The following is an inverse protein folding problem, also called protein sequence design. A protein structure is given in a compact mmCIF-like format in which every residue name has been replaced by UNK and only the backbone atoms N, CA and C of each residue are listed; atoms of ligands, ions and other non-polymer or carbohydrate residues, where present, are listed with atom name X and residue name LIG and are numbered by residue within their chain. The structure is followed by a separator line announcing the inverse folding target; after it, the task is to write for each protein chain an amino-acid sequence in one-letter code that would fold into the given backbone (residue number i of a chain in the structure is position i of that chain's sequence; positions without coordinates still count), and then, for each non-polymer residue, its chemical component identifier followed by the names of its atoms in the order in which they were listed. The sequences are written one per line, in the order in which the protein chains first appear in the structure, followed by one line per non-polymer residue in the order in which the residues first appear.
data_IF_269932188926
#
_entry.id   IF_269932188926
#
_cell.length_a   1.000
_cell.length_b   1.000
_cell.length_c   1.000
_cell.angle_alpha   90.00
_cell.angle_beta   90.00
_cell.angle_gamma   90.00
#
_symmetry.space_group_name_H-M   'P 1'
#
loop_
_entity.id
_entity.type
_entity.pdbx_description
1 polymer ?
#
# COMPACT_ATOMS: atom_id res chain seq x y z
N UNK A 1 -6.34 -1.52 -3.64
CA UNK A 1 -7.08 -2.69 -3.56
C UNK A 1 -6.96 -3.70 -2.14
N UNK A 2 -5.66 -3.50 -1.28
CA UNK A 2 -5.36 -4.22 0.10
C UNK A 2 -6.93 -3.74 0.65
N UNK A 3 -7.36 -2.18 0.79
CA UNK A 3 -8.38 -1.82 1.55
C UNK A 3 -9.93 -2.55 1.26
N UNK A 4 -9.81 -2.69 -0.21
CA UNK A 4 -10.86 -3.45 -0.91
C UNK A 4 -11.25 -4.53 -0.24
N UNK A 5 -10.09 -5.66 -0.88
CA UNK A 5 -9.88 -6.83 -0.47
C UNK A 5 -11.00 -7.17 1.47
N UNK A 6 -10.11 -6.43 2.28
CA UNK A 6 -10.35 -6.10 4.10
C UNK A 6 -11.88 -5.78 4.35
N UNK A 7 -11.53 -4.35 3.94
CA UNK A 7 -12.68 -3.61 3.76
C UNK A 7 -13.95 -3.48 3.15
N UNK A 8 -13.76 -4.39 2.14
CA UNK A 8 -14.74 -4.42 0.99
C UNK A 8 -14.97 -3.15 0.04
N UNK A 9 -15.16 -2.93 -0.84
CA UNK A 9 -15.08 -2.03 -2.24
C UNK A 9 -16.04 -0.57 -1.50
N UNK A 10 -17.16 -1.03 -1.58
CA UNK A 10 -18.51 -0.16 -0.72
C UNK A 10 -17.58 0.88 0.30
N UNK A 11 -16.87 0.14 1.73
CA UNK A 11 -16.20 1.07 2.67
C UNK A 11 -15.00 1.91 2.02
N UNK A 12 -14.32 1.43 1.28
CA UNK A 12 -13.79 1.60 0.39
C UNK A 12 -13.94 3.28 -0.51
N UNK A 13 -14.65 2.89 -0.64
CA UNK A 13 -15.42 3.96 -1.61
C UNK A 13 -15.58 5.42 -0.72
N UNK A 14 -16.33 4.76 0.57
CA UNK A 14 -17.20 5.40 1.75
C UNK A 14 -16.04 6.68 2.13
N UNK A 15 -14.63 5.63 2.37
CA UNK A 15 -13.37 6.20 2.67
C UNK A 15 -12.37 7.25 1.85
N UNK A 16 -12.63 7.05 0.67
CA UNK A 16 -11.42 7.56 -0.24
C UNK A 16 -12.84 9.20 -1.13
N UNK A 17 -13.94 9.37 -0.04
CA UNK A 17 -14.99 10.30 -0.42
C UNK A 17 -14.62 11.32 1.16
N UNK A 18 -14.90 10.94 1.90
CA UNK A 18 -14.72 11.56 3.50
C UNK A 18 -13.35 11.81 4.00
N UNK A 19 -12.32 10.76 3.73
CA UNK A 19 -10.98 11.33 4.38
C UNK A 19 -10.37 12.39 3.34
N UNK A 20 -10.45 13.47 4.03
CA UNK A 20 -8.83 14.03 3.10
C UNK A 20 -7.46 13.53 3.47
N UNK A 21 -7.17 12.69 2.51
CA UNK A 21 -5.72 12.59 2.84
C UNK A 21 -4.90 13.02 1.56
N UNK A 22 -4.86 14.23 1.23
CA UNK A 22 -3.80 14.80 0.37
C UNK A 22 -3.20 14.53 -0.58
N UNK A 23 -3.63 13.75 -1.27
CA UNK A 23 -3.02 12.20 -2.51
C UNK A 23 -1.60 11.83 -2.07
N UNK A 24 -1.56 11.83 -0.11
CA UNK A 24 -0.64 10.70 0.64
C UNK A 24 -1.36 9.18 0.53
N UNK A 25 -1.04 8.08 0.69
CA UNK A 25 -1.44 7.47 0.93
C UNK A 25 -1.11 6.49 1.96
N UNK A 26 -0.06 6.77 2.87
CA UNK A 26 0.18 6.62 4.31
C UNK A 26 -1.35 7.51 4.46
N UNK A 27 -1.29 8.52 4.82
CA UNK A 27 -2.44 9.55 5.50
C UNK A 27 -3.60 8.50 4.91
N UNK A 28 -4.01 8.31 3.89
CA UNK A 28 -5.41 7.74 3.51
C UNK A 28 -5.39 5.96 4.57
N UNK A 29 -4.27 5.14 4.56
CA UNK A 29 -4.09 3.79 5.85
C UNK A 29 -4.12 4.24 6.74
N UNK A 30 -3.48 5.42 7.53
CA UNK A 30 -3.55 5.89 8.74
C UNK A 30 -5.11 6.34 9.23
N UNK A 31 -5.67 7.01 8.23
CA UNK A 31 -7.03 7.90 8.29
C UNK A 31 -7.91 6.73 8.22
N UNK A 32 -7.96 5.82 7.76
CA UNK A 32 -8.87 4.32 7.75
C UNK A 32 -10.15 4.30 9.00
N UNK A 33 -10.95 4.14 9.12
CA UNK A 33 -11.70 4.01 11.01
C UNK A 33 -11.57 2.92 11.17
N UNK A 34 -11.34 1.64 9.87
CA UNK A 34 -11.85 0.15 10.45
C UNK A 34 -10.41 -0.17 10.96
N UNK A 35 -9.81 -0.03 12.37
CA UNK A 35 -8.57 -0.69 12.93
C UNK A 35 -8.13 -1.58 12.32
N UNK A 36 -8.77 -3.05 12.02
CA UNK A 36 -8.57 -4.39 11.82
C UNK A 36 -7.84 -3.86 9.88
N UNK A 37 -8.73 -3.11 9.26
CA UNK A 37 -8.42 -3.13 7.99
C UNK A 37 -6.82 -2.33 8.19
N UNK A 38 -6.48 -1.43 8.35
CA UNK A 38 -5.54 -0.72 8.67
C UNK A 38 -4.19 -1.59 8.95
N UNK A 39 -4.61 -2.74 10.46
CA UNK A 39 -3.92 -3.50 10.50
C UNK A 39 -3.23 -4.71 9.72
N UNK A 40 -4.03 -5.02 8.32
CA UNK A 40 -4.21 -5.80 7.73
C UNK A 40 -3.38 -5.12 6.92
N UNK A 41 -3.62 -4.08 6.40
CA UNK A 41 -2.80 -3.25 5.09
C UNK A 41 -1.16 -2.99 5.42
N UNK A 42 -0.92 -2.78 6.87
CA UNK A 42 0.51 -2.90 7.29
C UNK A 42 1.41 -4.45 7.58
N UNK A 43 0.23 -5.04 7.78
CA UNK A 43 0.86 -6.81 8.21
C UNK A 43 1.21 -6.92 6.53
N UNK A 44 0.60 -6.75 5.45
CA UNK A 44 0.67 -7.72 3.91
C UNK A 44 1.83 -6.76 3.40
N UNK A 45 1.96 -5.38 3.46
CA UNK A 45 2.71 -4.66 3.37
C UNK A 45 4.38 -4.90 3.77
N UNK A 46 4.49 -5.18 5.02
CA UNK A 46 5.53 -5.81 5.83
C UNK A 46 5.73 -7.32 5.68
N UNK A 47 5.35 -8.43 5.17
CA UNK A 47 5.72 -9.48 4.40
C UNK A 47 5.68 -9.35 3.26
N UNK A 48 5.20 -8.46 2.63
CA UNK A 48 6.00 -8.13 1.06
C UNK A 48 7.15 -7.32 0.89
N UNK A 49 7.32 -6.90 1.93
CA UNK A 49 8.81 -6.22 2.36
C UNK A 49 9.81 -7.29 2.62
N UNK A 50 9.43 -7.95 3.76
CA UNK A 50 10.38 -9.21 3.74
C UNK A 50 10.40 -10.42 2.57
N UNK A 51 9.69 -10.68 2.15
CA UNK A 51 9.56 -11.85 1.17
C UNK A 51 10.33 -11.04 -0.32
N UNK A 52 10.36 -10.07 -0.25
CA UNK A 52 11.07 -9.67 -1.41
C UNK A 52 12.97 -9.28 -1.62
N UNK A 53 13.29 -8.62 0.26
CA UNK A 53 14.41 -8.55 0.72
C UNK A 53 15.05 -10.27 0.15
N UNK A 54 14.17 -11.14 1.19
CA UNK A 54 14.90 -12.77 0.80
C UNK A 54 14.68 -13.57 -0.51
N UNK A 55 13.86 -12.61 -1.25
CA UNK A 55 14.03 -13.32 -2.92
C UNK A 55 15.25 -12.76 -3.22
N UNK A 56 15.74 -12.22 -3.18
CA UNK A 56 16.93 -10.61 -3.94
C UNK A 56 16.09 -9.85 -4.98
N UNK A 57 14.80 -9.89 -4.83
CA UNK A 57 13.91 -9.12 -5.52
C UNK A 57 14.35 -7.45 -5.29
N UNK A 58 14.06 -6.85 -6.57
CA UNK A 58 13.91 -5.40 -6.47
C UNK A 58 13.09 -5.05 -5.41
N UNK A 59 13.94 -3.79 -4.02
CA UNK A 59 12.69 -3.37 -3.36
C UNK A 59 12.21 -2.32 -4.13
N UNK A 60 11.03 -1.71 -3.97
CA UNK A 60 10.51 -0.42 -4.47
C UNK A 60 10.56 -0.09 -2.87
N UNK A 61 9.98 1.53 -3.21
CA UNK A 61 10.10 2.01 -1.75
C UNK A 61 8.66 1.76 -1.58
N UNK A 62 8.70 2.14 -0.52
CA UNK A 62 7.40 1.32 0.54
C UNK A 62 6.18 2.55 -0.01
N UNK A 63 6.51 3.34 -0.55
CA UNK A 63 5.91 4.76 -1.36
C UNK A 63 5.00 4.60 -2.56
N UNK A 64 5.97 3.46 -3.43
CA UNK A 64 6.11 2.73 -4.98
C UNK A 64 4.72 2.07 -4.46
N UNK A 65 5.17 0.70 -3.37
CA UNK A 65 4.01 0.07 -3.10
C UNK A 65 2.71 0.42 -2.29
N UNK A 66 2.14 1.91 -1.73
CA UNK A 66 1.15 2.01 -1.51
C UNK A 66 0.57 2.70 -2.19
N UNK A 67 1.85 3.67 -3.50
CA UNK A 67 0.76 4.34 -4.32
C UNK A 67 0.61 3.35 -5.65
N UNK A 68 0.79 2.03 -5.38
CA UNK A 68 0.40 1.67 -6.69
C UNK A 68 1.13 1.77 -7.53
N UNK A 69 2.39 2.50 -7.86
CA UNK A 69 3.24 2.91 -8.63
C UNK A 69 3.75 1.63 -8.99
N UNK A 70 4.18 1.06 -10.48
CA UNK A 70 5.03 -0.33 -10.75
C UNK A 70 6.57 0.47 -10.87
N UNK A 71 6.76 -0.03 -9.92
CA UNK A 71 8.88 -0.23 -9.75
C UNK A 71 8.69 0.41 -11.10
N UNK A 72 9.05 1.86 -11.50
CA UNK A 72 10.19 2.03 -12.54
C UNK A 72 10.93 1.45 -13.00
N UNK A 73 10.82 0.31 -14.46
CA UNK A 73 11.73 -0.65 -14.10
C UNK A 73 13.10 -0.10 -15.31
N UNK A 74 13.61 0.95 -14.60
CA UNK A 74 14.62 1.70 -15.00
C UNK A 74 16.01 1.81 -13.97
N UNK A 75 15.77 1.37 -13.10
CA UNK A 75 17.05 1.12 -11.86
C UNK A 75 17.28 -0.19 -12.39
N UNK A 76 17.22 -1.28 -13.07
CA UNK A 76 17.51 -2.89 -13.04
C UNK A 76 18.60 -2.61 -14.95
N UNK A 77 18.87 -1.07 -15.04
CA UNK A 77 19.44 -0.74 -16.54
C UNK A 77 21.03 -0.09 -16.46
N UNK A 78 21.42 -0.04 -15.19
CA UNK A 78 22.22 0.32 -14.72
C UNK A 78 23.53 -0.16 -14.04
N UNK A 79 23.99 -1.15 -14.57
CA UNK A 79 25.17 -2.01 -14.60
C UNK A 79 25.62 -3.02 -15.58
#
# INVERSE_FOLDING_TARGET
MLAAYNGGPGNLNKWLRKLDHKDDSFLLIESIPARETRNYIKGVLSYLFIYRNQLGQPMPSLLDLVAGQKADRRLASSQ
#
